data_IF_833911041546
#
_entry.id   IF_833911041546
#
_cell.length_a   1.000
_cell.length_b   1.000
_cell.length_c   1.000
_cell.angle_alpha   90.00
_cell.angle_beta   90.00
_cell.angle_gamma   90.00
#
_symmetry.space_group_name_H-M   'P 1'
#
loop_
_entity.id
_entity.type
_entity.pdbx_description
1 polymer ?
#
# COMPACT_ATOMS: atom_id res chain seq x y z
N UNK A 1 -24.26 6.57 -16.10
CA UNK A 1 -22.77 5.90 -16.11
C UNK A 1 -22.88 4.30 -16.21
N UNK A 2 -22.35 3.63 -16.02
CA UNK A 2 -22.32 2.11 -16.10
C UNK A 2 -21.93 2.27 -14.45
N UNK A 3 -23.20 1.24 -13.82
CA UNK A 3 -22.68 0.80 -12.05
C UNK A 3 -22.19 -0.44 -12.39
N UNK A 4 -21.02 -0.25 -11.19
CA UNK A 4 -20.23 -1.67 -11.09
C UNK A 4 -21.13 -2.51 -9.87
N UNK A 5 -21.33 -3.62 -10.05
CA UNK A 5 -21.05 -4.50 -8.63
C UNK A 5 -19.72 -4.65 -8.24
N UNK A 6 -19.84 -4.62 -6.94
CA UNK A 6 -18.20 -4.58 -6.29
C UNK A 6 -18.50 -5.16 -5.34
N UNK A 7 -17.03 -6.03 -4.96
CA UNK A 7 -17.00 -7.35 -3.62
C UNK A 7 -15.47 -6.71 -3.33
N UNK A 8 -16.08 -7.42 -2.24
CA UNK A 8 -14.73 -6.69 -0.97
C UNK A 8 -14.54 -7.94 -0.34
N UNK A 9 -13.04 -8.95 -0.20
CA UNK A 9 -12.77 -9.99 0.25
C UNK A 9 -11.57 -9.66 1.11
N UNK A 10 -11.84 -10.21 2.72
CA UNK A 10 -11.49 -9.99 3.86
C UNK A 10 -12.14 -8.67 4.53
N UNK A 11 -13.61 -8.49 4.29
CA UNK A 11 -14.03 -7.20 4.22
C UNK A 11 -13.87 -6.95 6.23
N UNK A 12 -14.09 -8.12 6.69
CA UNK A 12 -13.60 -7.59 8.54
C UNK A 12 -12.12 -7.05 8.82
N UNK A 13 -11.16 -7.29 7.94
CA UNK A 13 -9.74 -6.77 8.58
C UNK A 13 -10.02 -5.27 8.11
N UNK A 14 -8.27 -4.74 8.40
CA UNK A 14 -8.36 -3.23 8.39
C UNK A 14 -8.01 -2.46 7.46
N UNK A 15 -7.64 -2.90 6.00
CA UNK A 15 -7.94 -2.58 5.05
C UNK A 15 -9.14 -3.27 4.40
N UNK A 16 -9.99 -4.01 4.38
CA UNK A 16 -10.83 -4.09 4.10
C UNK A 16 -12.08 -3.15 3.97
N UNK A 17 -11.76 -2.60 5.39
CA UNK A 17 -12.96 -1.68 6.32
C UNK A 17 -12.48 -0.49 5.33
N UNK A 18 -11.19 -0.46 5.19
CA UNK A 18 -10.68 1.00 4.34
C UNK A 18 -10.77 0.74 2.99
N UNK A 19 -11.18 -0.03 2.65
CA UNK A 19 -11.94 -0.28 0.76
C UNK A 19 -13.06 0.57 0.93
N UNK A 20 -14.07 0.21 2.41
CA UNK A 20 -15.60 0.47 2.48
C UNK A 20 -15.62 1.79 2.27
N UNK A 21 -15.42 2.54 3.04
CA UNK A 21 -14.70 3.29 3.40
C UNK A 21 -14.15 4.64 2.31
N UNK A 22 -13.14 4.25 1.36
CA UNK A 22 -12.64 4.34 0.33
C UNK A 22 -13.29 4.71 -0.70
N UNK A 23 -14.04 3.46 -1.24
CA UNK A 23 -14.94 3.38 -1.70
C UNK A 23 -16.15 4.48 -1.76
N UNK A 24 -17.03 4.46 -0.69
CA UNK A 24 -17.74 5.38 -0.20
C UNK A 24 -17.45 6.87 -0.63
N UNK A 25 -16.17 7.37 0.27
CA UNK A 25 -15.64 8.58 0.32
C UNK A 25 -15.38 9.25 -1.00
N UNK A 26 -14.92 8.06 -2.27
CA UNK A 26 -14.63 8.67 -3.32
C UNK A 26 -15.96 9.02 -4.57
N UNK A 27 -16.70 8.20 -3.89
CA UNK A 27 -18.33 7.94 -4.77
C UNK A 27 -18.18 7.34 -5.41
N UNK A 28 -17.34 6.03 -5.95
CA UNK A 28 -17.05 5.49 -6.91
C UNK A 28 -18.42 4.53 -7.27
N UNK A 29 -18.25 4.68 -8.51
CA UNK A 29 -19.51 4.23 -9.32
C UNK A 29 -20.23 2.76 -8.96
N UNK A 30 -20.86 2.23 -8.27
CA UNK A 30 -20.73 1.17 -7.76
C UNK A 30 -22.64 0.83 -7.61
N UNK A 31 -23.01 -0.15 -8.33
CA UNK A 31 -24.50 -0.63 -7.67
C UNK A 31 -25.05 -1.39 -6.94
N UNK A 32 -23.84 -2.27 -6.37
CA UNK A 32 -23.60 -2.85 -5.00
C UNK A 32 -22.60 -3.24 -4.65
N UNK A 33 -22.63 -3.87 -3.00
CA UNK A 33 -21.03 -4.34 -2.69
C UNK A 33 -21.54 -5.32 -2.11
N UNK A 34 -20.46 -6.56 -2.19
CA UNK A 34 -20.85 -7.51 -1.84
C UNK A 34 -19.36 -7.59 -0.62
N UNK A 35 -19.61 -7.64 0.64
CA UNK A 35 -18.46 -8.22 1.64
C UNK A 35 -18.44 -9.49 1.76
N UNK A 36 -17.51 -10.02 1.94
CA UNK A 36 -16.89 -11.68 1.97
C UNK A 36 -15.42 -11.45 2.76
N UNK A 37 -15.96 -12.89 3.70
CA UNK A 37 -14.50 -13.21 4.73
C UNK A 37 -14.70 -14.61 4.82
N UNK A 38 -13.65 -14.87 5.87
CA UNK A 38 -13.89 -16.06 6.51
C UNK A 38 -15.66 -16.73 6.92
N UNK A 39 -15.56 -18.25 6.90
CA UNK A 39 -16.95 -18.40 8.15
C UNK A 39 -16.80 -18.01 9.46
N UNK A 40 -15.75 -18.13 9.78
CA UNK A 40 -16.07 -17.01 11.14
C UNK A 40 -16.74 -15.64 11.44
N UNK A 41 -16.43 -14.90 10.04
CA UNK A 41 -16.86 -14.03 10.16
C UNK A 41 -18.29 -14.07 9.70
N UNK A 42 -19.02 -14.75 8.68
CA UNK A 42 -20.06 -14.72 8.15
C UNK A 42 -21.11 -14.13 9.22
N UNK A 43 -22.42 -13.67 8.46
CA UNK A 43 -23.29 -13.01 9.46
C UNK A 43 -22.91 -11.36 10.28
N UNK A 44 -21.84 -11.44 10.51
CA UNK A 44 -21.40 -10.09 10.76
C UNK A 44 -21.80 -8.79 9.82
N UNK A 45 -22.73 -7.75 10.30
CA UNK A 45 -23.17 -6.71 9.79
C UNK A 45 -21.76 -5.63 9.62
N UNK A 46 -21.23 -4.82 8.92
CA UNK A 46 -20.73 -4.21 8.17
C UNK A 46 -21.17 -2.71 7.90
N UNK A 47 -20.63 -1.24 8.57
CA UNK A 47 -21.11 -0.46 7.94
C UNK A 47 -20.89 -0.17 6.46
N UNK A 48 -22.08 0.44 5.77
CA UNK A 48 -21.76 1.17 3.96
C UNK A 48 -22.33 1.98 3.78
N UNK A 49 -22.28 3.28 3.82
CA UNK A 49 -22.74 4.47 4.17
C UNK A 49 -23.88 4.22 5.19
N UNK A 50 -25.05 4.59 4.91
CA UNK A 50 -26.34 5.10 5.66
C UNK A 50 -26.78 2.98 6.07
N UNK A 51 -26.60 2.00 5.35
CA UNK A 51 -26.91 0.87 5.73
C UNK A 51 -25.97 -0.05 6.14
N UNK A 52 -26.28 -0.82 6.74
CA UNK A 52 -25.55 -1.97 7.14
C UNK A 52 -25.69 -3.14 5.91
N UNK A 53 -24.48 -3.72 5.60
CA UNK A 53 -24.26 -4.96 4.76
C UNK A 53 -23.82 -6.24 5.41
N UNK A 54 -24.82 -6.96 5.46
CA UNK A 54 -24.08 -8.86 5.80
C UNK A 54 -22.53 -9.17 5.15
N UNK A 55 -21.92 -9.97 6.16
CA UNK A 55 -20.37 -9.98 5.60
C UNK A 55 -21.04 -11.80 5.38
N UNK A 56 -20.26 -12.33 3.79
CA UNK A 56 -21.14 -13.89 3.55
C UNK A 56 -19.77 -14.16 3.31
N UNK A 57 -19.90 -15.50 3.47
CA UNK A 57 -18.25 -16.60 3.85
C UNK A 57 -17.81 -16.06 1.96
N UNK A 58 -17.18 -16.32 2.01
CA UNK A 58 -15.95 -16.40 0.49
C UNK A 58 -15.89 -17.68 0.41
N UNK A 59 -17.20 -18.17 -0.69
CA UNK A 59 -16.80 -19.37 -1.56
C UNK A 59 -16.68 -19.79 -3.02
N UNK A 60 -16.77 -20.60 -3.97
CA UNK A 60 -16.18 -20.68 -5.36
C UNK A 60 -17.16 -19.57 -6.55
N UNK A 61 -18.61 -19.41 -5.34
CA UNK A 61 -20.09 -19.32 -5.96
C UNK A 61 -20.25 -17.94 -5.60
N UNK A 62 -19.69 -17.28 -4.84
CA UNK A 62 -19.64 -15.90 -4.36
C UNK A 62 -19.52 -14.87 -5.36
N UNK A 63 -18.54 -15.66 -6.78
CA UNK A 63 -18.04 -14.14 -7.45
C UNK A 63 -19.18 -14.07 -8.62
N UNK A 64 -20.37 -15.06 -8.88
CA UNK A 64 -21.09 -14.86 -9.78
C UNK A 64 -21.82 -12.96 -9.89
N UNK A 65 -21.97 -12.73 -11.30
CA UNK A 65 -22.46 -11.53 -11.25
C UNK A 65 -21.62 -10.13 -10.89
N UNK A 66 -20.23 -10.04 -9.78
CA UNK A 66 -19.54 -9.49 -9.65
C UNK A 66 -18.27 -8.89 -10.70
N UNK A 67 -17.95 -7.45 -10.98
CA UNK A 67 -17.45 -6.97 -12.28
C UNK A 67 -15.98 -6.41 -11.43
N UNK A 68 -16.24 -6.03 -10.48
CA UNK A 68 -14.67 -5.98 -9.74
C UNK A 68 -14.34 -6.35 -8.60
N UNK A 69 -13.67 -6.81 -8.02
CA UNK A 69 -12.90 -7.80 -6.80
C UNK A 69 -12.08 -7.04 -5.71
N UNK A 70 -12.36 -6.60 -4.73
CA UNK A 70 -11.09 -6.00 -4.18
C UNK A 70 -10.74 -7.20 -3.09
N UNK A 71 -9.58 -7.14 -3.25
CA UNK A 71 -9.16 -8.45 -2.25
C UNK A 71 -7.96 -8.28 -1.14
N UNK A 72 -8.05 -8.04 -0.16
CA UNK A 72 -7.16 -8.00 1.12
C UNK A 72 -7.72 -9.28 2.30
N UNK A 73 -7.28 -10.68 2.30
CA UNK A 73 -7.38 -11.80 2.64
C UNK A 73 -6.04 -12.68 2.81
N UNK A 74 -4.49 -12.17 2.48
CA UNK A 74 -3.69 -12.65 2.87
C UNK A 74 -3.92 -13.38 1.19
N UNK A 75 -2.08 -14.02 1.16
CA UNK A 75 -1.42 -14.55 -0.03
C UNK A 75 -2.42 -16.19 -0.54
N UNK A 76 -2.68 -16.81 0.65
CA UNK A 76 -2.96 -18.14 0.61
C UNK A 76 -4.45 -18.29 0.24
N UNK A 77 -5.41 -17.38 0.56
CA UNK A 77 -6.58 -16.94 0.05
C UNK A 77 -7.02 -16.40 -1.53
N UNK A 78 -5.97 -15.57 -1.84
CA UNK A 78 -5.47 -14.92 -2.74
C UNK A 78 -5.49 -15.78 -4.03
N UNK A 79 -4.58 -16.71 -3.64
CA UNK A 79 -4.11 -17.78 -4.31
C UNK A 79 -5.43 -18.94 -5.05
N UNK A 80 -6.42 -18.98 -3.76
CA UNK A 80 -7.36 -19.95 -4.10
C UNK A 80 -7.96 -19.19 -4.84
N UNK A 81 -8.95 -18.10 -4.21
CA UNK A 81 -9.99 -17.08 -5.09
C UNK A 81 -9.59 -16.43 -6.37
N UNK A 82 -8.69 -15.87 -6.20
CA UNK A 82 -8.71 -14.44 -7.31
C UNK A 82 -8.71 -15.37 -8.86
N UNK A 83 -8.22 -16.40 -8.90
CA UNK A 83 -8.77 -17.01 -10.48
C UNK A 83 -9.87 -17.79 -10.38
N UNK A 84 -10.53 -17.97 -9.26
CA UNK A 84 -12.10 -18.75 -9.68
C UNK A 84 -12.82 -17.09 -9.63
N UNK A 85 -12.97 -15.98 -8.86
CA UNK A 85 -13.33 -14.66 -9.55
C UNK A 85 -12.73 -13.93 -10.80
N UNK A 86 -11.73 -14.06 -11.03
CA UNK A 86 -10.96 -13.57 -12.80
C UNK A 86 -11.63 -14.99 -13.76
N UNK A 87 -12.15 -16.22 -13.19
CA UNK A 87 -12.90 -17.06 -14.60
C UNK A 87 -14.34 -16.94 -14.14
N UNK A 88 -14.66 -16.30 -12.69
CA UNK A 88 -16.39 -15.83 -13.25
C UNK A 88 -16.94 -14.56 -13.73
N UNK A 89 -16.01 -13.38 -14.25
CA UNK A 89 -15.64 -12.62 -14.87
C UNK A 89 -15.50 -11.19 -14.32
N UNK A 90 -15.25 -11.12 -13.00
CA UNK A 90 -14.33 -10.46 -12.35
C UNK A 90 -13.16 -10.20 -12.58
N UNK A 91 -12.48 -8.59 -12.52
CA UNK A 91 -11.35 -8.12 -12.22
C UNK A 91 -11.06 -8.23 -10.90
N UNK A 92 -9.93 -8.73 -10.56
CA UNK A 92 -9.50 -8.39 -9.23
C UNK A 92 -8.36 -7.91 -9.03
N UNK A 93 -8.41 -7.04 -7.90
CA UNK A 93 -7.34 -6.19 -7.39
C UNK A 93 -7.06 -6.81 -6.41
N UNK A 94 -5.81 -7.03 -6.17
CA UNK A 94 -5.27 -8.11 -5.40
C UNK A 94 -4.19 -7.42 -4.62
N UNK A 95 -4.34 -7.31 -2.98
CA UNK A 95 -3.79 -6.46 -2.17
C UNK A 95 -2.75 -7.47 -1.41
N UNK A 96 -2.66 -8.78 -1.73
CA UNK A 96 -1.48 -9.71 -1.13
C UNK A 96 0.05 -9.70 -2.06
N UNK A 97 0.84 -10.16 -1.18
CA UNK A 97 1.79 -10.55 -2.00
C UNK A 97 1.95 -11.82 -2.89
N UNK A 98 0.47 -12.58 -3.15
CA UNK A 98 0.48 -13.55 -4.03
C UNK A 98 0.78 -13.53 -5.34
N UNK A 99 0.94 -12.22 -6.25
CA UNK A 99 0.70 -12.03 -7.58
C UNK A 99 1.60 -10.81 -7.70
N UNK A 100 1.99 -10.22 -6.95
CA UNK A 100 3.07 -9.16 -7.27
C UNK A 100 4.29 -9.47 -8.16
N UNK A 101 4.57 -10.44 -8.12
CA UNK A 101 5.68 -11.06 -8.78
C UNK A 101 5.78 -12.11 -10.01
N UNK A 102 4.24 -13.09 -9.84
CA UNK A 102 4.05 -13.51 -11.09
C UNK A 102 3.89 -12.43 -12.27
N UNK A 103 4.51 -13.87 -13.31
CA UNK A 103 4.89 -13.65 -14.59
C UNK A 103 3.62 -12.93 -15.89
N UNK A 104 3.43 -12.00 -16.12
CA UNK A 104 1.91 -11.98 -16.56
C UNK A 104 0.64 -11.41 -16.41
N UNK A 105 1.24 -11.21 -14.56
CA UNK A 105 0.21 -10.61 -13.41
C UNK A 105 1.12 -8.95 -13.72
N UNK A 106 0.10 -7.74 -13.93
CA UNK A 106 1.03 -6.03 -13.61
C UNK A 106 0.65 -5.81 -12.15
N UNK A 107 1.42 -5.09 -11.65
CA UNK A 107 1.97 -4.37 -10.24
C UNK A 107 1.70 -3.35 -10.58
N UNK A 108 0.74 -2.57 -10.16
CA UNK A 108 0.34 -0.94 -10.44
C UNK A 108 0.23 -0.13 -9.54
N UNK A 109 1.01 0.96 -9.78
CA UNK A 109 0.54 2.86 -8.52
C UNK A 109 -0.10 3.63 -9.88
N UNK A 110 -1.26 3.74 -9.81
CA UNK A 110 -1.72 4.79 -10.91
C UNK A 110 -0.75 5.91 -11.12
N UNK A 111 -0.33 6.40 -10.80
CA UNK A 111 0.55 7.53 -10.71
C UNK A 111 1.63 7.37 -11.42
N UNK A 112 2.07 6.23 -11.29
CA UNK A 112 3.60 5.75 -11.96
C UNK A 112 3.40 4.69 -13.22
N UNK A 113 2.58 3.68 -13.10
CA UNK A 113 2.41 3.11 -14.21
C UNK A 113 1.08 2.59 -14.76
N UNK A 114 0.24 3.35 -14.99
CA UNK A 114 -1.41 3.26 -14.96
C UNK A 114 -1.49 2.08 -16.45
N UNK A 115 -0.53 2.79 -17.29
CA UNK A 115 -0.55 1.82 -18.87
C UNK A 115 -0.29 0.42 -18.89
N UNK A 116 0.29 -0.07 -17.39
CA UNK A 116 -0.20 -1.69 -17.24
C UNK A 116 -1.10 -2.51 -16.60
N UNK A 117 -2.19 -1.68 -16.21
CA UNK A 117 -3.19 -2.03 -16.24
C UNK A 117 -4.10 -2.73 -17.58
N UNK A 118 -3.48 -2.32 -18.72
CA UNK A 118 -4.07 -3.08 -19.70
C UNK A 118 -3.85 -4.20 -19.92
N UNK A 119 -2.98 -4.62 -19.77
CA UNK A 119 -1.80 -6.38 -19.40
C UNK A 119 -2.59 -7.36 -18.82
N UNK A 120 -3.70 -6.72 -17.35
CA UNK A 120 -4.22 -8.13 -16.91
C UNK A 120 -5.08 -8.69 -17.96
N UNK A 121 -5.30 -9.75 -16.98
CA UNK A 121 -6.09 -10.95 -17.60
C UNK A 121 -6.65 -11.34 -16.30
N UNK A 122 -7.34 -10.73 -15.62
CA UNK A 122 -8.73 -10.79 -14.73
C UNK A 122 -7.93 -10.82 -13.42
N UNK A 123 -6.54 -10.41 -13.46
CA UNK A 123 -6.09 -10.20 -12.29
C UNK A 123 -4.75 -8.97 -12.11
N UNK A 124 -5.11 -7.68 -11.22
CA UNK A 124 -4.44 -6.62 -11.04
C UNK A 124 -3.73 -6.89 -9.63
N UNK A 125 -2.31 -6.86 -9.26
CA UNK A 125 -1.46 -6.55 -8.07
C UNK A 125 -1.24 -5.24 -7.32
N UNK A 126 -1.77 -5.26 -6.32
CA UNK A 126 -1.40 -4.22 -5.48
C UNK A 126 -0.24 -4.16 -4.91
N UNK A 127 0.29 -3.41 -4.47
CA UNK A 127 2.11 -3.38 -4.11
C UNK A 127 1.83 -3.48 -2.40
N UNK A 128 2.85 -3.56 -2.09
CA UNK A 128 3.61 -3.34 -0.55
C UNK A 128 3.46 -1.96 -0.68
N UNK A 129 2.94 -1.65 0.43
CA UNK A 129 2.57 -0.34 1.22
C UNK A 129 3.64 0.57 1.30
N UNK A 130 5.09 -0.10 1.87
CA UNK A 130 6.20 0.61 1.87
C UNK A 130 6.60 1.22 0.46
N UNK A 131 6.71 0.19 -0.46
CA UNK A 131 6.88 0.10 -1.68
C UNK A 131 5.92 1.38 -2.12
N UNK A 132 4.83 1.71 -2.62
CA UNK A 132 3.88 2.69 -2.91
C UNK A 132 4.16 3.81 -2.35
N UNK A 133 4.45 4.28 -1.54
CA UNK A 133 4.80 5.71 -1.02
C UNK A 133 6.19 6.24 -1.40
N UNK A 134 6.76 5.00 -1.31
CA UNK A 134 8.24 5.32 -2.14
C UNK A 134 8.19 5.66 -3.70
N UNK A 135 7.63 5.07 -4.40
CA UNK A 135 7.59 4.92 -5.97
C UNK A 135 6.81 5.90 -6.45
N UNK A 136 5.61 6.57 -5.72
CA UNK A 136 4.90 7.35 -5.86
C UNK A 136 5.81 8.81 -5.66
N UNK A 137 6.80 8.92 -4.58
CA UNK A 137 7.43 10.38 -4.24
C UNK A 137 8.73 10.24 -5.20
N UNK A 138 9.21 8.87 -5.82
CA UNK A 138 10.28 8.67 -6.57
C UNK A 138 10.02 8.79 -7.94
N UNK A 139 9.21 8.63 -8.44
CA UNK A 139 8.90 8.73 -9.89
C UNK A 139 9.03 9.43 -11.16
N UNK A 140 7.98 10.65 -10.27
CA UNK A 140 8.15 12.00 -10.78
C UNK A 140 9.59 12.90 -10.69
N UNK A 141 11.04 12.16 -9.96
CA UNK A 141 11.99 12.65 -9.98
C UNK A 141 12.79 11.93 -11.02
N UNK A 142 12.68 10.71 -11.14
CA UNK A 142 13.42 9.51 -11.94
C UNK A 142 12.74 9.75 -13.56
N UNK A 143 11.52 10.17 -13.58
CA UNK A 143 11.23 10.71 -14.79
C UNK A 143 12.23 12.10 -15.44
N UNK A 144 12.88 12.72 -14.56
CA UNK A 144 13.47 14.00 -15.05
C UNK A 144 14.84 13.72 -15.06
N UNK A 145 15.26 13.08 -14.01
CA UNK A 145 16.84 12.47 -13.64
C UNK A 145 16.85 11.21 -13.42
N UNK A 146 17.14 10.03 -13.71
CA UNK A 146 17.22 8.95 -13.71
C UNK A 146 17.94 8.61 -12.24
N UNK A 147 17.23 8.09 -11.39
CA UNK A 147 17.58 7.34 -9.96
C UNK A 147 18.60 5.68 -10.46
N UNK A 148 19.60 5.95 -9.63
CA UNK A 148 20.80 4.88 -9.76
C UNK A 148 20.97 4.31 -8.62
N UNK A 149 20.65 4.90 -7.74
CA UNK A 149 20.69 3.58 -6.32
C UNK A 149 20.07 4.64 -5.49
N UNK A 150 18.94 3.72 -4.39
CA UNK A 150 17.98 3.90 -3.19
C UNK A 150 18.95 3.02 -2.00
N UNK A 151 18.58 3.63 -0.75
CA UNK A 151 18.45 3.21 0.46
C UNK A 151 17.80 3.87 1.12
N UNK A 152 17.35 3.22 1.57
CA UNK A 152 15.89 3.58 2.36
C UNK A 152 15.53 2.73 3.96
N UNK A 153 15.58 3.51 5.38
CA UNK A 153 14.94 3.15 6.09
C UNK A 153 13.66 3.09 6.79
N UNK A 154 12.88 2.28 6.58
CA UNK A 154 11.54 2.61 7.02
C UNK A 154 11.10 2.48 8.32
N UNK A 155 10.47 3.21 9.06
CA UNK A 155 9.68 3.04 10.12
C UNK A 155 8.00 2.79 9.85
N UNK A 156 8.15 2.02 10.44
CA UNK A 156 6.29 1.31 9.29
C UNK A 156 5.91 0.95 11.15
N UNK A 157 4.40 0.95 10.59
CA UNK A 157 3.26 1.19 11.58
C UNK A 157 2.53 -0.18 12.60
N UNK A 158 2.14 -0.65 13.25
CA UNK A 158 1.59 -1.77 13.27
C UNK A 158 0.61 -2.00 12.92
N UNK A 159 -0.71 -1.45 12.34
CA UNK A 159 -1.55 -1.39 11.66
C UNK A 159 -1.38 -2.40 10.06
N UNK A 160 0.22 -2.13 9.86
CA UNK A 160 0.37 -3.12 8.43
C UNK A 160 0.15 -4.21 8.70
N UNK A 161 0.60 -4.71 10.54
CA UNK A 161 0.13 -6.33 10.46
C UNK A 161 -1.18 -6.83 10.94
N UNK A 162 -1.92 -5.85 10.97
CA UNK A 162 -3.72 -6.13 11.06
C UNK A 162 -4.28 -5.49 12.64
N UNK A 163 -5.27 -6.02 12.61
CA UNK A 163 -6.05 -5.11 14.27
C UNK A 163 -5.47 -5.68 15.38
N UNK A 164 -5.08 -6.69 15.21
CA UNK A 164 -4.55 -7.80 16.55
C UNK A 164 -3.24 -7.26 17.14
N UNK A 165 -1.80 -6.57 15.96
CA UNK A 165 -1.01 -5.57 16.00
C UNK A 165 -1.14 -4.27 16.32
N UNK A 166 -2.39 -3.77 16.62
CA UNK A 166 -2.95 -2.66 17.09
C UNK A 166 -3.34 -2.85 17.82
N UNK A 167 -3.99 -3.62 18.71
CA UNK A 167 -4.65 -3.95 20.16
C UNK A 167 -3.48 -4.41 20.78
N UNK A 168 -2.08 -5.31 20.40
CA UNK A 168 -1.18 -5.62 21.31
C UNK A 168 -0.46 -3.96 22.17
N UNK A 169 -0.29 -3.28 20.69
CA UNK A 169 0.54 -2.21 21.46
C UNK A 169 -0.16 -1.25 22.12
N UNK A 170 -1.56 -1.16 21.84
CA UNK A 170 -2.45 -0.15 22.75
C UNK A 170 -2.36 -0.87 24.25
N UNK A 171 -2.37 -2.21 24.38
CA UNK A 171 -2.58 -3.09 25.52
C UNK A 171 -1.37 -2.93 26.58
N UNK A 172 0.36 -3.08 25.41
CA UNK A 172 1.63 -3.09 26.28
C UNK A 172 1.48 -2.08 26.61
N UNK A 173 1.30 -0.66 26.12
CA UNK A 173 1.42 1.00 26.21
C UNK A 173 0.81 0.98 27.58
N UNK A 174 -0.49 0.26 28.05
CA UNK A 174 -0.97 0.61 29.23
C UNK A 174 -0.01 0.24 30.40
N UNK A 175 0.33 -1.16 29.98
CA UNK A 175 1.23 -2.32 31.06
C UNK A 175 2.70 -1.29 31.23
N UNK A 176 3.29 -1.27 30.44
CA UNK A 176 3.87 -0.52 30.61
C UNK A 176 4.33 0.71 31.31
N UNK A 177 3.22 1.39 31.19
CA UNK A 177 3.02 2.78 31.84
C UNK A 177 2.48 2.43 33.05
N UNK A 178 1.75 1.17 33.05
CA UNK A 178 1.28 1.51 34.54
C UNK A 178 3.03 0.43 35.61
N UNK A 179 3.83 0.16 34.83
CA UNK A 179 5.13 -0.32 35.91
C UNK A 179 4.79 -2.16 35.77
N UNK A 180 3.68 -2.49 34.70
CA UNK A 180 3.80 -3.97 34.66
C UNK A 180 4.48 -4.56 33.56
N UNK A 181 4.60 -5.92 33.89
CA UNK A 181 5.77 -6.71 32.51
C UNK A 181 4.42 -6.84 31.15
N UNK A 182 4.91 -6.84 30.22
CA UNK A 182 4.33 -7.26 29.01
C UNK A 182 4.85 -8.32 28.50
N UNK A 183 3.62 -9.47 27.59
CA UNK A 183 3.96 -10.58 26.82
C UNK A 183 3.57 -10.32 25.40
N UNK A 184 4.45 -10.13 24.65
CA UNK A 184 4.08 -10.11 23.20
C UNK A 184 3.69 -11.31 22.51
N UNK A 185 2.37 -11.46 21.47
CA UNK A 185 1.73 -12.50 21.48
C UNK A 185 1.96 -12.31 20.02
N UNK A 186 1.67 -11.34 19.27
CA UNK A 186 1.40 -10.92 17.83
C UNK A 186 3.53 -11.11 17.08
N UNK A 187 3.47 -9.95 18.10
CA UNK A 187 5.18 -9.91 17.28
C UNK A 187 6.21 -10.91 18.46
N UNK A 188 7.45 -10.61 17.64
CA UNK A 188 8.53 -11.63 18.58
C UNK A 188 8.75 -10.75 20.11
N UNK A 189 8.90 -9.73 19.98
CA UNK A 189 8.81 -9.14 21.24
C UNK A 189 8.39 -7.77 21.23
N UNK A 190 8.33 -7.15 22.47
CA UNK A 190 7.49 -6.12 23.02
C UNK A 190 8.05 -4.92 22.24
N UNK A 191 6.37 -4.50 21.48
CA UNK A 191 6.41 -3.08 20.36
C UNK A 191 6.13 -1.67 21.08
N UNK A 192 5.59 -2.13 22.29
CA UNK A 192 5.40 -0.44 23.07
C UNK A 192 7.04 0.08 23.59
N UNK A 193 7.00 1.33 23.20
CA UNK A 193 8.35 1.85 23.59
C UNK A 193 9.42 1.26 22.81
N UNK A 194 9.13 0.50 22.01
CA UNK A 194 10.83 0.15 21.01
C UNK A 194 10.60 -0.17 19.79
N UNK A 195 11.59 -0.87 19.19
CA UNK A 195 11.57 -0.61 17.50
C UNK A 195 12.19 -1.82 17.26
N UNK A 196 11.44 -2.63 15.94
CA UNK A 196 11.95 -3.83 16.07
C UNK A 196 12.10 -3.88 14.01
N UNK A 197 13.96 -4.01 14.02
CA UNK A 197 14.49 -4.00 12.88
C UNK A 197 13.45 -5.26 11.98
N UNK A 198 12.69 -5.60 12.33
CA UNK A 198 12.07 -7.38 11.35
C UNK A 198 10.73 -6.81 11.10
N UNK A 199 10.29 -6.56 9.87
CA UNK A 199 8.94 -7.19 9.19
C UNK A 199 8.93 -8.29 8.25
N UNK A 200 8.17 -9.06 8.46
CA UNK A 200 7.89 -10.30 7.93
C UNK A 200 9.29 -11.05 7.96
N UNK A 201 9.59 -12.46 7.69
CA UNK A 201 10.61 -13.18 7.65
C UNK A 201 11.68 -13.05 6.80
N UNK A 202 13.52 -13.58 8.16
CA UNK A 202 14.72 -13.28 7.14
C UNK A 202 14.69 -14.27 5.76
N UNK A 203 15.18 -14.05 4.83
CA UNK A 203 15.57 -14.61 3.81
C UNK A 203 17.04 -15.09 3.88
N UNK A 204 17.98 -15.83 3.27
CA UNK A 204 18.99 -16.46 3.53
C UNK A 204 20.37 -15.74 3.06
N UNK A 205 19.81 -14.34 2.52
CA UNK A 205 21.03 -13.53 2.95
C UNK A 205 20.84 -12.22 3.39
N UNK A 206 20.09 -12.90 4.42
CA UNK A 206 20.19 -11.31 5.87
C UNK A 206 18.89 -10.35 5.67
N UNK A 207 18.42 -9.92 4.25
CA UNK A 207 17.13 -9.62 4.64
C UNK A 207 16.22 -9.90 4.73
N UNK A 208 15.02 -9.29 5.35
CA UNK A 208 13.78 -9.72 5.41
C UNK A 208 13.27 -9.82 4.14
N UNK A 209 11.84 -10.69 4.12
CA UNK A 209 10.99 -10.35 3.09
C UNK A 209 10.90 -9.18 2.93
N UNK A 210 9.48 -8.27 3.83
CA UNK A 210 10.00 -6.92 3.64
C UNK A 210 10.77 -5.74 2.99
N UNK A 211 11.80 -6.17 3.07
CA UNK A 211 13.10 -5.25 2.73
C UNK A 211 13.04 -5.82 0.88
N UNK A 212 12.92 -7.74 1.24
CA UNK A 212 13.11 -7.91 -0.56
C UNK A 212 11.94 -7.36 -1.59
N UNK A 213 10.63 -7.32 -1.16
CA UNK A 213 9.51 -6.54 -1.65
C UNK A 213 9.89 -5.21 -2.28
N UNK A 214 10.32 -4.71 -1.36
CA UNK A 214 10.77 -3.23 -2.04
C UNK A 214 11.34 -3.11 -2.99
N UNK A 215 13.01 -4.13 -3.11
CA UNK A 215 14.11 -4.04 -4.08
C UNK A 215 12.77 -4.60 -5.05
N UNK A 216 12.12 -5.25 -4.83
CA UNK A 216 11.87 -6.23 -6.55
C UNK A 216 10.48 -5.85 -7.08
N UNK A 217 9.28 -5.08 -6.14
CA UNK A 217 8.85 -4.56 -6.63
C UNK A 217 8.69 -3.18 -7.14
N UNK A 218 10.36 -2.14 -6.38
CA UNK A 218 10.27 -1.03 -7.20
C UNK A 218 10.66 -1.13 -8.58
N UNK A 219 11.68 -1.80 -8.72
CA UNK A 219 12.12 -2.94 -10.48
C UNK A 219 10.86 -2.50 -11.36
N UNK A 220 9.94 -3.79 -10.94
CA UNK A 220 9.04 -3.63 -11.62
C UNK A 220 7.91 -2.50 -11.33
N UNK A 221 7.70 -2.18 -11.04
CA UNK A 221 6.54 -1.10 -10.87
C UNK A 221 7.45 0.52 -11.54
N UNK A 222 8.19 0.63 -11.58
CA UNK A 222 9.15 1.87 -12.11
C UNK A 222 9.47 1.49 -13.93
N UNK A 223 9.61 0.24 -14.33
CA UNK A 223 10.77 -0.35 -15.19
C UNK A 223 11.59 -0.20 -15.49
N UNK A 224 12.50 -0.41 -13.91
CA UNK A 224 13.43 0.07 -14.06
C UNK A 224 14.55 -0.97 -13.14
N UNK A 225 14.75 -2.39 -14.15
CA UNK A 225 15.62 -2.96 -13.14
C UNK A 225 17.05 -3.14 -13.28
N UNK A 226 17.04 -2.24 -13.32
CA UNK A 226 18.72 -1.91 -13.14
C UNK A 226 18.99 -0.97 -11.82
N UNK A 227 17.81 -0.73 -11.15
CA UNK A 227 17.92 0.49 -9.70
C UNK A 227 18.58 -0.14 -9.01
N UNK A 228 19.57 -0.01 -8.17
CA UNK A 228 19.85 -0.37 -6.86
C UNK A 228 19.26 0.06 -5.88
N UNK A 229 18.69 -0.98 -4.67
CA UNK A 229 17.81 -0.63 -4.08
C UNK A 229 17.98 -1.62 -2.64
N UNK A 230 18.44 -0.68 -1.29
CA UNK A 230 18.38 -1.39 -0.06
C UNK A 230 17.99 -1.01 0.62
N UNK A 231 16.99 -1.69 1.42
CA UNK A 231 15.80 -1.20 2.31
C UNK A 231 16.50 -2.01 3.69
N UNK A 232 16.08 -1.30 5.43
CA UNK A 232 16.22 -1.62 6.32
C UNK A 232 14.69 -1.41 7.31
N UNK A 233 13.98 -2.14 7.24
CA UNK A 233 12.32 -1.93 7.29
C UNK A 233 12.43 -2.35 9.33
N UNK A 234 11.98 -1.13 9.57
CA UNK A 234 11.80 -1.20 11.17
C UNK A 234 10.44 -0.80 11.22
N UNK A 235 9.54 -1.74 12.38
CA UNK A 235 8.48 -1.56 12.81
C UNK A 235 8.44 -0.71 14.28
N UNK A 236 7.57 0.37 14.38
CA UNK A 236 7.98 1.26 15.18
C UNK A 236 6.62 1.03 16.11
N UNK A 237 6.55 1.86 17.71
CA UNK A 237 5.00 2.00 17.55
C UNK A 237 4.47 3.45 17.26
N UNK A 238 3.63 3.00 16.45
CA UNK A 238 3.17 4.30 15.61
C UNK A 238 1.45 3.39 15.03
N UNK A 239 0.42 3.81 15.51
CA UNK A 239 -0.68 3.08 14.74
C UNK A 239 -0.87 3.59 13.79
N UNK A 240 -1.13 4.16 13.03
CA UNK A 240 -1.05 4.43 11.70
C UNK A 240 -0.37 5.51 11.14
N UNK A 241 0.08 4.73 10.03
CA UNK A 241 1.18 5.87 8.69
C UNK A 241 2.30 5.61 8.94
N UNK A 242 3.05 5.01 7.56
CA UNK A 242 4.20 4.99 7.54
C UNK A 242 5.35 5.97 7.44
N UNK A 243 6.71 5.71 7.56
CA UNK A 243 7.59 6.96 7.35
C UNK A 243 8.77 6.53 6.85
N UNK A 244 9.20 7.18 5.98
CA UNK A 244 10.70 6.48 4.72
C UNK A 244 11.50 7.98 5.25
N UNK A 245 12.87 7.19 5.85
CA UNK A 245 13.73 8.03 5.68
C UNK A 245 14.42 7.79 3.83
N UNK A 246 14.47 8.15 2.83
CA UNK A 246 14.63 8.34 2.11
C UNK A 246 15.81 8.93 0.77
N UNK A 247 17.21 8.05 0.72
CA UNK A 247 18.24 8.75 -0.16
C UNK A 247 18.29 8.09 -1.49
N UNK A 248 18.96 9.00 -2.32
CA UNK A 248 18.43 8.49 -3.95
C UNK A 248 20.25 9.12 -4.42
N UNK A 249 20.58 8.38 -5.41
CA UNK A 249 21.57 8.70 -6.10
C UNK A 249 20.92 9.12 -7.41
N UNK A 250 21.14 10.31 -7.86
CA UNK A 250 20.45 10.45 -9.84
C UNK A 250 21.86 10.11 -10.17
N UNK A 251 21.91 10.18 -11.80
CA UNK A 251 22.73 10.25 -13.02
C UNK A 251 23.47 11.68 -12.66
N UNK A 252 22.84 12.89 -12.89
CA UNK A 252 22.93 13.87 -12.49
C UNK A 252 22.97 14.55 -11.28
N UNK A 253 24.12 15.81 -10.68
CA UNK A 253 22.92 16.18 -9.41
C UNK A 253 21.78 16.91 -9.44
N UNK A 254 21.37 16.71 -8.80
CA UNK A 254 19.38 17.39 -8.54
C UNK A 254 19.21 18.55 -7.84
N UNK A 255 19.31 19.99 -8.42
CA UNK A 255 19.50 21.10 -7.41
C UNK A 255 17.62 20.81 -5.96
N UNK A 256 17.87 20.91 -5.30
CA UNK A 256 16.93 21.06 -3.74
C UNK A 256 15.58 21.89 -4.48
N UNK A 257 15.56 22.83 -5.30
CA UNK A 257 14.79 23.76 -5.64
C UNK A 257 13.50 23.21 -6.75
N UNK A 258 14.31 22.45 -7.57
CA UNK A 258 14.01 21.78 -8.55
C UNK A 258 13.53 20.65 -8.07
N UNK A 259 13.71 19.58 -7.15
CA UNK A 259 13.19 18.71 -6.59
C UNK A 259 11.93 18.93 -6.27
N UNK A 260 11.94 20.40 -4.92
CA UNK A 260 10.51 20.59 -4.06
C UNK A 260 9.39 20.93 -5.52
N UNK A 261 10.43 22.15 -6.51
CA UNK A 261 9.03 22.39 -7.77
C UNK A 261 8.24 21.25 -8.60
N UNK A 262 9.07 19.89 -8.89
CA UNK A 262 8.85 18.61 -9.28
C UNK A 262 7.89 17.41 -8.38
N UNK A 263 8.25 17.51 -7.09
CA UNK A 263 7.21 16.88 -6.07
C UNK A 263 6.17 17.74 -5.77
N UNK A 264 5.84 18.90 -5.68
CA UNK A 264 4.68 19.90 -5.44
C UNK A 264 3.78 19.92 -6.98
N UNK A 265 4.03 19.46 -7.59
CA UNK A 265 3.81 19.39 -9.19
C UNK A 265 3.07 17.99 -9.15
N UNK A 266 3.26 16.61 -8.69
CA UNK A 266 3.35 15.59 -9.02
C UNK A 266 1.76 15.23 -8.48
N UNK A 267 0.80 14.23 -9.01
CA UNK A 267 -0.08 13.80 -8.04
C UNK A 267 -0.10 12.86 -7.21
N UNK A 268 -0.65 12.68 -6.51
CA UNK A 268 -1.14 12.34 -5.00
C UNK A 268 0.26 12.76 -4.19
N UNK A 269 0.79 13.69 -4.33
CA UNK A 269 2.19 14.22 -3.43
C UNK A 269 1.60 15.26 -3.08
N UNK A 270 2.31 15.73 -1.56
CA UNK A 270 1.92 17.10 -0.99
C UNK A 270 3.70 17.37 -0.28
N UNK A 271 3.83 18.03 -0.65
CA UNK A 271 5.14 18.99 -0.24
C UNK A 271 4.99 19.89 1.13
N UNK A 272 5.30 19.14 2.60
CA UNK A 272 5.44 19.74 3.96
C UNK A 272 6.90 20.24 4.14
N UNK A 273 7.36 21.38 3.72
CA UNK A 273 8.98 21.26 3.52
C UNK A 273 9.76 22.70 4.40
N UNK A 274 8.89 22.84 5.60
CA UNK A 274 9.73 24.44 6.21
C UNK A 274 10.43 24.21 7.27
N UNK A 275 11.63 23.95 7.21
CA UNK A 275 12.72 23.74 8.58
C UNK A 275 12.37 24.74 9.39
N UNK A 276 12.07 26.05 9.18
CA UNK A 276 11.89 27.26 9.95
C UNK A 276 11.25 27.87 11.11
N UNK A 277 10.08 26.56 10.52
CA UNK A 277 8.77 26.56 11.57
C UNK A 277 8.37 24.87 11.90
N UNK A 278 9.57 24.07 11.85
CA UNK A 278 9.34 22.89 11.59
C UNK A 278 8.16 22.19 11.23
N UNK A 279 7.98 22.62 9.76
CA UNK A 279 6.89 21.87 9.28
C UNK A 279 7.63 20.88 8.39
N UNK A 280 7.17 19.44 8.87
CA UNK A 280 7.44 18.26 8.05
C UNK A 280 6.32 17.47 8.25
N UNK A 281 6.30 16.10 7.17
CA UNK A 281 5.79 15.20 7.55
C UNK A 281 5.85 13.93 8.98
N UNK A 282 4.44 14.06 9.06
CA UNK A 282 4.32 13.39 10.51
C UNK A 282 3.44 12.00 10.08
N UNK A 283 3.68 10.68 10.66
CA UNK A 283 2.60 10.13 10.36
C UNK A 283 0.97 9.80 11.02
N UNK A 284 1.01 10.38 12.34
CA UNK A 284 -0.21 10.53 13.26
C UNK A 284 -1.17 11.88 11.88
N UNK A 285 -0.26 12.59 11.73
CA UNK A 285 -1.24 13.69 11.01
C UNK A 285 -1.54 13.22 9.47
N UNK A 286 -0.60 12.17 9.06
CA UNK A 286 -1.08 11.95 7.50
C UNK A 286 -1.84 10.68 7.69
N UNK A 287 -2.57 10.14 8.83
CA UNK A 287 -3.49 9.30 9.18
C UNK A 287 -4.93 9.57 8.29
N UNK A 288 -5.59 9.05 7.59
CA UNK A 288 -6.88 9.19 6.98
C UNK A 288 -6.68 9.81 5.83
N UNK A 289 -5.50 10.33 5.47
CA UNK A 289 -5.43 10.77 3.93
C UNK A 289 -5.19 10.57 2.34
N UNK A 290 -5.12 11.31 1.64
CA UNK A 290 -4.33 10.23 0.47
C UNK A 290 -3.60 10.37 -0.62
N UNK A 291 -3.01 11.34 -0.14
CA UNK A 291 -1.93 12.22 0.02
C UNK A 291 -0.43 11.29 0.39
N UNK A 292 0.59 11.17 -0.33
CA UNK A 292 2.36 10.87 -0.22
C UNK A 292 2.55 12.21 0.24
N UNK A 293 3.03 12.37 1.68
CA UNK A 293 3.63 13.81 2.11
C UNK A 293 5.07 13.75 1.96
N UNK A 294 6.20 14.20 1.78
CA UNK A 294 7.17 14.95 1.60
C UNK A 294 7.98 15.87 1.74
N UNK A 295 9.17 15.83 2.49
CA UNK A 295 9.89 16.85 3.27
C UNK A 295 11.34 16.50 3.70
N UNK A 296 11.48 17.14 4.49
CA UNK A 296 13.21 17.59 4.82
C UNK A 296 14.29 17.17 3.23
N UNK A 297 13.56 17.40 2.57
CA UNK A 297 14.22 17.64 0.66
C UNK A 297 15.44 18.64 1.11
N UNK A 298 16.70 17.62 0.80
CA UNK A 298 17.88 18.32 0.97
C UNK A 298 19.15 17.74 0.14
N UNK A 299 19.94 18.44 -0.49
CA UNK A 299 21.09 17.77 -0.88
C UNK A 299 21.51 16.70 -0.09
N UNK A 300 22.26 15.81 -0.78
CA UNK A 300 23.07 14.67 0.21
C UNK A 300 24.30 14.74 0.74
N UNK A 301 25.17 15.19 1.73
CA UNK A 301 26.29 15.48 1.89
C UNK A 301 27.65 14.49 2.03
N UNK A 302 27.07 13.11 1.72
CA UNK A 302 27.41 12.23 1.29
C UNK A 302 28.22 11.63 -0.30
N UNK A 303 27.09 11.97 -1.12
CA UNK A 303 27.03 11.87 -2.77
C UNK A 303 26.81 13.59 -2.96
N UNK A 304 27.84 13.56 -4.11
CA UNK A 304 27.00 14.63 -4.98
C UNK A 304 26.06 14.59 -5.73
N UNK A 305 25.15 13.23 -6.37
CA UNK A 305 24.25 13.48 -7.10
C UNK A 305 23.19 13.00 -6.39
N UNK A 306 23.66 13.10 -4.53
CA UNK A 306 22.45 12.62 -3.82
C UNK A 306 21.56 13.68 -3.54
N UNK A 307 20.46 13.05 -2.92
CA UNK A 307 19.31 13.81 -2.36
C UNK A 307 18.42 12.86 -1.35
N UNK A 308 18.10 13.62 0.24
CA UNK A 308 17.72 13.01 0.95
C UNK A 308 16.54 13.24 1.36
N UNK A 309 15.22 12.79 1.55
CA UNK A 309 13.74 13.10 2.21
C UNK A 309 13.10 12.44 3.00
N UNK A 310 11.98 12.78 3.42
CA UNK A 310 11.15 12.16 4.59
C UNK A 310 9.82 12.00 3.93
N UNK A 311 9.67 10.53 3.37
CA UNK A 311 8.52 10.32 2.85
C UNK A 311 7.10 9.42 4.05
N UNK A 312 6.01 10.35 3.70
CA UNK A 312 5.23 9.65 4.80
C UNK A 312 4.00 9.26 4.47
N UNK A 313 2.80 8.71 4.63
CA UNK A 313 1.31 7.62 4.12
C UNK A 313 0.90 7.64 4.91
N UNK A 314 -0.21 7.42 4.39
CA UNK A 314 -1.03 6.72 5.05
C UNK A 314 -1.25 4.80 4.54
N UNK A 315 -0.35 4.11 5.79
CA UNK A 315 -0.58 2.67 4.95
C UNK A 315 -1.96 1.57 4.86
N UNK A 316 -2.63 2.01 5.23
CA UNK A 316 -3.70 1.38 4.97
C UNK A 316 -4.50 1.99 4.03
N UNK A 317 -4.16 3.17 3.82
CA UNK A 317 -5.06 4.25 2.29
C UNK A 317 -4.20 3.79 1.21
N UNK A 318 -3.08 5.09 0.99
CA UNK A 318 -2.43 5.13 0.01
C UNK A 318 -1.77 3.75 -0.24
N UNK A 319 -1.25 3.32 1.14
CA UNK A 319 -0.66 1.98 0.83
C UNK A 319 -1.42 0.47 0.61
N UNK A 320 -2.63 0.79 0.84
CA UNK A 320 -3.16 -0.59 0.38
C UNK A 320 -4.88 -0.36 -0.41
N UNK A 321 -5.71 0.48 0.50
CA UNK A 321 -6.88 0.41 -0.10
C UNK A 321 -7.42 1.51 -1.13
N UNK A 322 -6.69 2.52 -0.76
CA UNK A 322 -6.84 3.81 -2.12
C UNK A 322 -6.39 3.67 -3.26
N UNK A 323 -4.75 2.82 -2.90
CA UNK A 323 -4.30 2.42 -4.43
C UNK A 323 -5.22 1.62 -5.34
N UNK A 324 -5.70 0.22 -4.66
CA UNK A 324 -6.33 -0.70 -5.18
C UNK A 324 -7.48 0.05 -5.91
N UNK A 325 -8.82 0.98 -5.29
CA UNK A 325 -9.32 1.72 -5.50
C UNK A 325 -9.43 2.38 -6.88
N UNK A 326 -7.78 3.14 -6.85
CA UNK A 326 -7.28 4.29 -7.81
C UNK A 326 -7.25 3.35 -9.11
N UNK A 327 -6.76 2.04 -9.04
CA UNK A 327 -6.60 0.91 -10.26
C UNK A 327 -7.57 1.17 -10.55
N UNK A 328 -9.11 0.25 -9.85
CA UNK A 328 -10.02 0.45 -10.40
C UNK A 328 -10.90 1.76 -11.08
N UNK A 329 -10.27 2.36 -10.46
CA UNK A 329 -10.95 3.94 -11.17
C UNK A 329 -10.65 4.58 -12.75
N UNK A 330 -9.22 3.80 -12.68
CA UNK A 330 -8.50 4.21 -13.76
C UNK A 330 -8.80 3.20 -14.77
N UNK A 331 -9.49 1.69 -14.69
CA UNK A 331 -9.90 0.65 -15.23
C UNK A 331 -11.03 1.42 -15.91
N UNK A 332 -12.02 1.98 -14.93
CA UNK A 332 -13.25 2.42 -15.60
C UNK A 332 -13.15 3.64 -16.17
N UNK A 333 -12.15 4.29 -15.99
CA UNK A 333 -11.81 4.96 -16.66
C UNK A 333 -11.76 5.46 -18.02
N UNK A 334 -10.99 4.21 -18.67
CA UNK A 334 -10.63 4.07 -19.89
C UNK A 334 -10.96 2.31 -20.28
N UNK A 335 -12.24 2.34 -19.93
CA UNK A 335 -12.97 1.01 -20.40
C UNK A 335 -12.08 -0.31 -20.32
N UNK A 336 -10.70 -0.38 -19.15
CA UNK A 336 -10.33 -1.31 -18.95
C UNK A 336 -11.29 -2.36 -17.96
N UNK A 337 -12.28 -2.48 -17.60
CA UNK A 337 -12.78 -3.61 -16.88
C UNK A 337 -12.79 -4.66 -17.51
N UNK A 338 -12.72 -5.04 -18.97
CA UNK A 338 -12.27 -6.13 -19.05
C UNK A 338 -10.96 -6.40 -20.15
N UNK A 339 -10.50 -7.64 -20.34
CA UNK A 339 -9.27 -7.88 -20.15
C UNK A 339 -9.67 -7.57 -22.60
N UNK A 340 -8.72 -7.33 -22.74
CA UNK A 340 -8.29 -6.79 -24.42
C UNK A 340 -8.60 -8.63 -24.68
N UNK A 341 -9.38 -8.63 -25.77
CA UNK A 341 -10.06 -10.28 -26.66
C UNK A 341 -10.88 -10.86 -25.81
N UNK A 342 -11.42 -10.82 -24.44
CA UNK A 342 -12.48 -11.48 -24.44
C UNK A 342 -14.00 -11.53 -24.71
N UNK A 343 -14.20 -12.14 -25.44
CA UNK A 343 -15.82 -12.23 -25.79
C UNK A 343 -16.27 -12.10 -25.05
#
# INVERSE_FOLDING_TARGET
MKDYHVAVVGATGLVGQEFIKTLLQRNFPMSSIRLMASDRSAGRKLPVGHHEVEVEETTSESFEGVDIALFSAGADQSRHFSPIAAKAGAVVVDNSSAWRMEKGIPLVVPEVNPEDIRMHKGIIANPNCSTIQMVVALWPLHRVNPIRRIVVDTYQSVAGTGAAAVEELRTQARQVLDGQPTVPHVYPHQIAFNILPEIDVFLDNGYSKEEWKMVEETRKIMHADNIAVSATCVRVPVLVGHSEAVHVEFTHPMPVDEAQRILSRAPGVRVLDDTSISLYPQPWAAAGSDEVFIGRIRKDNSHPNGLAMWVVADNLRKGAALNAVQIAEEMIKRDWVKPEGGQ
#
